data_IF_214346822506
#
_entry.id   IF_214346822506
#
_cell.length_a   1.000
_cell.length_b   1.000
_cell.length_c   1.000
_cell.angle_alpha   90.00
_cell.angle_beta   90.00
_cell.angle_gamma   90.00
#
_symmetry.space_group_name_H-M   'P 1'
#
loop_
_entity.id
_entity.type
_entity.pdbx_description
1 polymer ?
#
# COMPACT_ATOMS: atom_id res chain seq x y z
N UNK A 1 18.46 -6.21 -5.44
CA UNK A 1 16.84 -6.13 -5.46
C UNK A 1 16.73 -4.57 -5.54
N UNK A 2 15.93 -4.14 -6.27
CA UNK A 2 15.92 -2.81 -6.61
C UNK A 2 14.72 -2.27 -5.37
N UNK A 3 15.34 -0.94 -4.87
CA UNK A 3 14.16 0.02 -4.71
C UNK A 3 12.66 0.13 -5.13
N UNK A 4 11.92 0.08 -4.57
CA UNK A 4 10.64 0.52 -5.04
C UNK A 4 10.37 1.74 -4.94
N UNK A 5 11.05 2.88 -5.94
CA UNK A 5 10.76 4.30 -5.43
C UNK A 5 9.42 4.73 -5.34
N UNK A 6 8.83 4.18 -6.38
CA UNK A 6 7.65 5.00 -6.72
C UNK A 6 6.38 4.09 -5.59
N UNK A 7 6.49 3.77 -4.88
CA UNK A 7 5.40 3.28 -3.85
C UNK A 7 4.34 4.03 -3.46
N UNK A 8 4.82 5.09 -3.71
CA UNK A 8 3.91 6.61 -2.99
C UNK A 8 3.00 7.45 -4.40
N UNK A 9 3.28 6.78 -5.90
CA UNK A 9 2.37 7.40 -6.66
C UNK A 9 1.26 6.64 -6.87
N UNK A 10 0.62 7.37 -7.19
CA UNK A 10 -0.75 7.06 -7.67
C UNK A 10 -1.03 6.96 -9.01
N UNK A 11 -2.38 5.82 -9.08
CA UNK A 11 -2.39 5.33 -10.12
C UNK A 11 -4.35 4.99 -10.38
N UNK A 12 -4.57 5.50 -11.12
CA UNK A 12 -6.10 5.32 -12.29
C UNK A 12 -5.96 4.09 -13.38
N UNK A 13 -6.64 2.87 -12.41
CA UNK A 13 -7.29 2.13 -12.87
C UNK A 13 -9.00 1.87 -13.09
N UNK A 14 -9.61 1.04 -13.78
CA UNK A 14 -10.53 1.12 -14.36
C UNK A 14 -11.47 0.57 -12.71
N UNK A 15 -10.88 -0.33 -12.16
CA UNK A 15 -11.16 -1.15 -10.94
C UNK A 15 -10.40 -0.58 -9.91
N UNK A 16 -9.44 0.26 -9.63
CA UNK A 16 -8.73 0.85 -8.66
C UNK A 16 -8.14 1.89 -8.57
N UNK A 17 -8.05 2.69 -7.71
CA UNK A 17 -7.47 3.94 -7.29
C UNK A 17 -6.77 4.21 -6.38
N UNK A 18 -5.61 5.23 -6.16
CA UNK A 18 -5.02 5.61 -4.41
C UNK A 18 -4.20 7.58 -4.81
N UNK A 19 -5.38 7.66 -5.68
CA UNK A 19 -5.10 9.22 -5.92
C UNK A 19 -5.80 9.75 -4.22
N UNK A 20 -5.47 10.93 -3.79
CA UNK A 20 -5.90 11.57 -2.76
C UNK A 20 -6.88 12.48 -3.01
N UNK A 21 -7.74 12.57 -1.47
CA UNK A 21 -8.77 13.87 -2.16
C UNK A 21 -8.00 14.87 -2.24
N UNK A 22 -7.50 15.67 -1.50
CA UNK A 22 -6.69 17.02 -1.01
C UNK A 22 -5.30 16.54 -0.28
N UNK A 23 -4.44 17.72 -0.08
CA UNK A 23 -2.84 17.51 0.59
C UNK A 23 -3.13 17.21 2.05
N UNK A 24 -4.38 17.68 2.84
CA UNK A 24 -4.69 17.07 4.33
C UNK A 24 -5.01 15.08 4.16
N UNK A 25 -5.25 14.51 3.09
CA UNK A 25 -5.46 12.88 3.35
C UNK A 25 -4.22 12.75 3.14
N UNK A 26 -3.52 13.25 1.95
CA UNK A 26 -2.39 12.79 1.59
C UNK A 26 -1.84 12.59 2.97
N UNK A 27 -1.62 14.19 3.70
CA UNK A 27 -0.66 14.36 4.81
C UNK A 27 -1.09 13.16 5.84
N UNK A 28 -2.29 13.20 6.15
CA UNK A 28 -2.97 12.36 6.89
C UNK A 28 -2.59 10.38 6.93
N UNK A 29 -2.46 10.58 5.79
CA UNK A 29 -1.86 8.82 4.77
C UNK A 29 -0.41 8.78 5.41
N UNK A 30 0.43 9.61 4.99
CA UNK A 30 2.25 9.72 5.63
C UNK A 30 2.12 9.89 6.74
N UNK A 31 1.08 10.29 7.56
CA UNK A 31 1.50 10.22 8.99
C UNK A 31 0.71 8.73 9.45
N UNK A 32 -0.34 8.36 9.30
CA UNK A 32 -0.36 6.47 9.22
C UNK A 32 0.70 6.00 9.21
N UNK A 33 1.46 6.09 8.41
CA UNK A 33 2.81 5.39 7.66
C UNK A 33 3.44 5.16 8.41
N UNK A 34 4.23 7.22 8.52
CA UNK A 34 5.74 6.95 9.16
C UNK A 34 5.67 6.92 10.83
N UNK A 35 4.16 6.61 11.43
CA UNK A 35 4.00 6.92 12.98
C UNK A 35 3.63 5.81 13.48
N UNK A 36 2.90 5.34 12.37
CA UNK A 36 1.48 4.12 12.78
C UNK A 36 2.52 2.73 12.47
N UNK A 37 2.68 2.60 10.80
CA UNK A 37 2.88 1.20 10.42
C UNK A 37 4.49 1.02 10.50
N UNK A 38 5.20 1.86 9.85
CA UNK A 38 6.35 1.64 10.14
C UNK A 38 6.96 1.14 11.47
N UNK A 39 6.83 1.97 12.56
CA UNK A 39 6.83 0.90 14.08
C UNK A 39 6.24 -0.06 13.91
N UNK A 40 5.25 -0.37 13.73
CA UNK A 40 4.00 -1.64 14.16
C UNK A 40 4.94 -2.81 13.13
N UNK A 41 5.89 -2.56 12.15
CA UNK A 41 6.43 -3.26 11.10
C UNK A 41 8.01 -3.65 11.83
N UNK A 42 8.67 -2.96 12.17
CA UNK A 42 9.51 -2.89 13.33
C UNK A 42 9.73 -3.79 14.48
N UNK A 43 8.47 -3.69 15.27
CA UNK A 43 7.85 -4.00 16.87
C UNK A 43 7.98 -5.50 16.07
N UNK A 44 6.76 -6.18 15.39
CA UNK A 44 5.96 -6.90 15.50
C UNK A 44 6.46 -7.73 13.74
N UNK A 45 7.34 -7.60 13.39
CA UNK A 45 7.46 -8.12 11.69
C UNK A 45 7.67 -9.75 11.73
N UNK A 46 8.20 -10.73 13.11
CA UNK A 46 7.90 -11.76 13.21
C UNK A 46 6.67 -12.14 13.39
N UNK A 47 5.60 -11.86 14.19
CA UNK A 47 4.30 -12.49 14.29
C UNK A 47 3.55 -11.71 13.24
N UNK A 48 3.69 -10.70 12.49
CA UNK A 48 2.84 -10.41 11.27
C UNK A 48 2.91 -11.81 9.93
N UNK A 49 4.31 -12.50 9.82
CA UNK A 49 4.67 -13.02 9.45
C UNK A 49 3.80 -14.71 9.75
N UNK A 50 3.42 -14.72 11.09
CA UNK A 50 2.72 -15.84 11.86
C UNK A 50 1.54 -15.88 11.82
N UNK A 51 0.54 -14.64 11.06
CA UNK A 51 -0.53 -13.93 11.02
C UNK A 51 -1.08 -14.06 12.39
N UNK A 52 -0.79 -13.21 13.03
CA UNK A 52 -1.17 -13.26 14.57
C UNK A 52 -2.07 -11.70 14.52
N UNK A 53 -1.92 -11.05 13.55
CA UNK A 53 -2.93 -9.49 12.93
C UNK A 53 -3.45 -9.95 11.64
N UNK A 54 -4.72 -9.43 12.44
CA UNK A 54 -5.82 -9.88 10.81
C UNK A 54 -5.87 -8.81 9.95
N UNK A 55 -5.41 -7.60 10.12
CA UNK A 55 -4.75 -6.45 8.78
C UNK A 55 -3.37 -6.75 8.34
N UNK A 56 -2.96 -8.25 8.91
CA UNK A 56 -1.48 -8.76 8.06
C UNK A 56 -1.59 -9.74 7.36
N UNK A 57 -2.05 -10.26 6.29
CA UNK A 57 -2.21 -11.38 5.76
C UNK A 57 -1.69 -11.59 4.46
N UNK A 58 -1.22 -12.69 3.81
CA UNK A 58 -0.93 -13.00 2.62
C UNK A 58 -2.06 -12.60 1.73
N UNK A 59 -2.05 -11.86 0.42
CA UNK A 59 -2.79 -11.62 -0.54
C UNK A 59 -3.55 -13.04 -1.58
N UNK A 60 -4.74 -13.43 -0.96
CA UNK A 60 -5.16 -14.15 -1.90
C UNK A 60 -5.59 -14.25 -3.92
N UNK A 61 -5.15 -15.61 -4.31
CA UNK A 61 -5.07 -15.60 -5.58
C UNK A 61 -6.13 -14.72 -6.63
N UNK A 62 -7.24 -14.29 -5.86
CA UNK A 62 -8.72 -13.47 -6.63
C UNK A 62 -8.21 -12.12 -6.90
N UNK A 63 -7.02 -11.75 -6.23
CA UNK A 63 -6.56 -10.33 -5.92
C UNK A 63 -5.42 -10.23 -6.44
N UNK A 64 -4.67 -11.02 -6.95
CA UNK A 64 -3.15 -11.21 -7.28
C UNK A 64 -3.05 -10.63 -8.49
N UNK A 65 -3.99 -10.55 -9.93
CA UNK A 65 -3.98 -10.10 -11.03
C UNK A 65 -4.38 -8.65 -11.22
N UNK A 66 -5.15 -8.40 -10.16
CA UNK A 66 -5.19 -6.56 -9.96
C UNK A 66 -4.22 -5.80 -9.02
N UNK A 67 -3.67 -6.54 -8.40
CA UNK A 67 -1.84 -5.89 -7.68
C UNK A 67 -1.66 -5.79 -9.09
N UNK A 68 -0.76 -7.20 -9.21
CA UNK A 68 0.01 -7.13 -10.79
C UNK A 68 -0.01 -6.13 -11.61
N UNK A 69 -1.61 -5.69 -12.23
CA UNK A 69 -1.72 -4.58 -12.93
C UNK A 69 -0.92 -3.13 -12.07
N UNK A 70 -1.78 -3.46 -11.02
CA UNK A 70 -1.25 -1.74 -10.34
C UNK A 70 0.33 -1.57 -9.92
N UNK A 71 0.67 -2.61 -9.62
CA UNK A 71 2.11 -2.39 -9.92
C UNK A 71 2.94 -2.62 -11.04
N UNK A 72 2.53 -3.05 -12.04
CA UNK A 72 3.23 -2.70 -13.34
C UNK A 72 2.65 -1.21 -13.81
N UNK A 73 1.75 -0.44 -13.54
CA UNK A 73 1.57 0.54 -13.93
C UNK A 73 2.34 1.73 -12.81
N UNK A 74 2.51 1.51 -11.63
CA UNK A 74 3.19 2.29 -10.90
C UNK A 74 4.70 1.96 -11.23
N UNK A 75 5.51 1.08 -10.81
CA UNK A 75 6.52 0.80 -10.76
C UNK A 75 7.09 0.55 -12.26
N UNK A 76 6.31 -0.08 -13.04
CA UNK A 76 7.00 0.00 -14.57
C UNK A 76 7.71 -1.14 -14.66
N UNK A 77 7.80 -2.45 -14.16
CA UNK A 77 8.23 -3.61 -13.78
C UNK A 77 6.51 -4.66 -13.66
N UNK A 78 7.13 -6.21 -14.27
CA UNK A 78 6.64 -7.01 -14.18
C UNK A 78 6.76 -8.11 -12.47
N UNK A 79 6.08 -8.23 -11.87
CA UNK A 79 6.10 -8.80 -10.50
C UNK A 79 6.58 -10.40 -10.34
N UNK A 80 7.86 -10.87 -9.91
CA UNK A 80 8.39 -11.97 -10.13
C UNK A 80 7.21 -12.71 -9.99
N UNK A 81 6.15 -13.61 -10.37
CA UNK A 81 5.45 -14.80 -9.74
C UNK A 81 5.51 -15.27 -8.51
N UNK A 82 6.61 -15.73 -8.05
CA UNK A 82 6.96 -16.27 -7.34
C UNK A 82 7.33 -15.67 -5.64
N UNK A 83 6.78 -13.99 -6.03
CA UNK A 83 6.79 -13.16 -4.95
C UNK A 83 5.17 -13.38 -4.27
N UNK A 84 5.92 -13.66 -2.84
CA UNK A 84 4.32 -13.58 -1.71
C UNK A 84 3.80 -12.37 -1.62
N UNK A 85 2.43 -12.17 -1.86
CA UNK A 85 2.36 -11.27 -1.72
C UNK A 85 1.56 -10.37 -0.34
N UNK A 86 1.49 -9.42 0.33
CA UNK A 86 0.70 -9.16 1.54
C UNK A 86 0.50 -7.78 1.59
N UNK A 87 -0.64 -7.55 2.41
CA UNK A 87 -1.30 -6.42 2.74
C UNK A 87 -0.92 -6.63 4.17
N UNK A 88 -0.45 -5.40 4.56
CA UNK A 88 -0.35 -4.86 5.68
C UNK A 88 -0.94 -3.32 6.07
N UNK A 89 -1.39 -3.49 7.36
CA UNK A 89 -1.92 -2.36 8.44
C UNK A 89 -1.83 -2.45 9.50
N UNK A 90 -0.96 -1.22 10.29
CA UNK A 90 -1.44 -1.26 11.97
C UNK A 90 -3.19 -1.32 12.10
N UNK A 91 -3.51 -1.64 12.94
CA UNK A 91 -4.65 -1.93 14.16
C UNK A 91 -5.72 -0.72 13.86
N UNK A 92 -4.85 0.43 13.89
CA UNK A 92 -5.63 2.16 13.80
C UNK A 92 -5.41 2.91 12.38
N UNK A 93 -4.78 1.90 11.47
CA UNK A 93 -4.20 2.39 10.40
C UNK A 93 -5.92 3.30 9.82
N UNK A 94 -7.09 3.35 10.08
CA UNK A 94 -8.09 4.11 9.29
C UNK A 94 -8.64 3.79 7.91
N UNK A 95 -8.13 2.56 7.20
CA UNK A 95 -7.97 2.17 5.90
C UNK A 95 -7.22 1.60 5.27
N UNK A 96 -6.19 2.97 5.65
CA UNK A 96 -5.22 2.74 4.76
C UNK A 96 -4.12 1.40 5.28
N UNK A 97 -3.60 0.98 3.61
CA UNK A 97 -3.57 -0.29 3.76
C UNK A 97 -1.94 -0.03 2.75
N UNK A 98 -0.55 -1.00 2.99
CA UNK A 98 0.68 -0.66 1.98
C UNK A 98 0.59 -2.22 1.40
N UNK A 99 0.50 -2.50 0.49
CA UNK A 99 0.81 -3.82 -0.52
C UNK A 99 2.52 -4.10 -0.29
N UNK A 100 2.50 -4.88 0.06
CA UNK A 100 4.29 -5.46 -0.21
C UNK A 100 4.26 -6.30 -0.39
N UNK A 101 5.53 -7.33 -1.59
CA UNK A 101 6.32 -8.23 -1.53
C UNK A 101 7.15 -7.99 -0.12
N UNK A 102 7.17 -9.23 0.05
CA UNK A 102 8.08 -9.86 1.43
C UNK A 102 8.93 -11.09 0.98
N UNK A 103 10.33 -10.41 1.59
CA UNK A 103 11.37 -11.55 1.29
C UNK A 103 12.05 -11.70 2.65
N UNK A 104 12.61 -12.81 3.01
CA UNK A 104 13.12 -13.66 3.79
C UNK A 104 15.37 -13.76 3.94
N UNK A 105 15.98 -12.65 4.01
CA UNK A 105 17.33 -13.52 3.73
C UNK A 105 17.63 -13.83 5.11
N UNK A 106 18.15 -15.12 5.41
CA UNK A 106 18.37 -15.22 6.69
C UNK A 106 17.89 -15.19 7.79
N UNK A 107 18.07 -14.27 8.99
CA UNK A 107 17.61 -13.83 10.07
C UNK A 107 16.64 -12.34 9.98
N UNK A 108 16.84 -11.99 8.33
CA UNK A 108 16.14 -10.31 8.18
C UNK A 108 15.00 -10.92 7.70
N UNK A 109 14.04 -9.79 7.54
CA UNK A 109 12.58 -9.93 7.15
C UNK A 109 12.63 -8.61 6.18
N UNK A 110 12.65 -8.69 5.10
CA UNK A 110 12.51 -7.28 3.93
C UNK A 110 10.80 -6.94 3.71
N UNK A 111 10.36 -6.17 4.51
CA UNK A 111 9.10 -5.52 3.28
C UNK A 111 9.40 -4.26 2.31
N UNK A 112 9.05 -5.11 1.29
CA UNK A 112 9.15 -4.16 0.11
C UNK A 112 7.80 -3.41 -0.46
N UNK A 113 7.77 -2.28 -0.26
CA UNK A 113 6.27 -1.47 -0.74
C UNK A 113 6.18 -1.62 -1.67
N UNK A 114 5.26 -1.76 -2.24
CA UNK A 114 4.71 -1.72 -3.62
C UNK A 114 3.89 -0.65 -3.96
N UNK A 115 2.73 -0.39 -3.37
CA UNK A 115 2.10 0.34 -3.45
C UNK A 115 0.85 0.57 -2.17
N UNK A 116 1.03 1.93 -1.74
CA UNK A 116 -0.75 1.94 -0.63
C UNK A 116 -2.13 1.90 -1.80
N UNK A 117 -2.76 1.30 -0.87
CA UNK A 117 -4.20 1.24 -1.16
C UNK A 117 -4.51 2.55 0.07
N UNK A 118 -5.54 3.51 -0.11
CA UNK A 118 -5.35 4.13 1.16
C UNK A 118 -6.94 4.19 0.73
N UNK A 119 -7.63 4.00 0.52
CA UNK A 119 -9.53 3.83 0.39
C UNK A 119 -9.93 2.00 0.63
N UNK A 120 -9.10 1.07 1.06
CA UNK A 120 -8.96 -0.59 1.39
C UNK A 120 -10.33 -0.92 0.33
N UNK A 121 -9.67 -0.70 -0.86
CA UNK A 121 -9.86 -1.07 -2.51
C UNK A 121 -9.82 -2.91 -2.94
N UNK A 122 -8.57 -2.62 -2.28
CA UNK A 122 -7.89 -4.45 -2.61
C UNK A 122 -9.12 -5.44 -2.16
N UNK A 123 -9.75 -5.48 -0.68
CA UNK A 123 -10.47 -6.23 0.14
C UNK A 123 -11.69 -5.28 0.69
N UNK A 124 -12.52 -4.86 -0.21
CA UNK A 124 -13.65 -3.92 0.27
C UNK A 124 -14.12 -4.07 1.33
N UNK A 125 -14.71 -3.48 2.28
CA UNK A 125 -15.68 -3.82 3.10
C UNK A 125 -16.82 -2.57 2.66
N UNK A 126 -17.85 -2.95 3.41
CA UNK A 126 -18.61 -2.22 3.62
C UNK A 126 -18.98 -0.71 3.88
N UNK A 127 -17.71 -0.28 4.72
CA UNK A 127 -17.17 0.88 5.66
C UNK A 127 -16.73 1.47 4.89
N UNK A 128 -15.87 1.36 3.74
CA UNK A 128 -14.98 2.22 2.82
C UNK A 128 -15.59 2.31 1.30
N UNK A 129 -16.81 2.16 1.30
CA UNK A 129 -17.28 2.00 -0.69
C UNK A 129 -17.98 2.88 -0.43
N UNK A 130 -17.27 4.10 -1.30
CA UNK A 130 -17.81 4.88 -1.87
C UNK A 130 -16.95 5.64 -3.00
N UNK A 131 -17.36 5.45 -3.75
CA UNK A 131 -17.05 6.37 -5.34
C UNK A 131 -15.77 7.51 -5.21
N UNK A 132 -14.35 6.96 -4.76
CA UNK A 132 -12.97 7.75 -4.42
C UNK A 132 -12.92 7.82 -5.62
N UNK A 133 -12.74 7.11 -6.83
CA UNK A 133 -12.40 7.21 -8.85
C UNK A 133 -13.10 8.79 -9.07
N UNK A 134 -14.15 9.47 -8.41
CA UNK A 134 -15.08 10.31 -8.94
C UNK A 134 -14.56 11.63 -8.34
N UNK A 135 -13.81 11.57 -6.94
CA UNK A 135 -13.45 12.45 -5.92
C UNK A 135 -12.00 13.20 -5.44
N UNK A 136 -11.25 11.67 -5.95
CA UNK A 136 -9.86 11.85 -5.53
C UNK A 136 -9.02 12.35 -6.94
N UNK A 137 -7.93 13.07 -6.62
CA UNK A 137 -7.35 13.52 -8.18
C UNK A 137 -6.30 14.18 -7.75
N UNK A 138 -5.59 14.33 -6.42
CA UNK A 138 -4.41 14.71 -5.96
C UNK A 138 -3.51 13.45 -6.03
N UNK A 139 -1.99 13.19 -6.69
CA UNK A 139 -1.22 12.97 -6.55
C UNK A 139 -0.02 12.82 -5.67
N UNK A 140 0.65 12.58 -4.44
CA UNK A 140 2.13 13.16 -3.89
C UNK A 140 2.93 13.94 -4.43
N UNK A 141 3.12 14.34 -5.71
CA UNK A 141 4.08 15.20 -6.52
C UNK A 141 3.01 16.37 -7.13
N UNK A 142 1.57 16.67 -7.21
CA UNK A 142 0.73 17.42 -7.23
C UNK A 142 1.35 18.90 -6.21
N UNK A 143 2.11 18.40 -5.28
CA UNK A 143 2.13 19.61 -4.46
C UNK A 143 3.02 20.59 -4.99
N UNK A 144 2.76 21.38 -5.43
CA UNK A 144 3.77 22.67 -6.13
C UNK A 144 5.24 22.72 -5.59
N UNK A 145 6.51 22.70 -5.90
CA UNK A 145 7.45 23.00 -5.24
C UNK A 145 7.34 24.15 -4.98
N UNK A 146 8.03 24.06 -3.10
CA UNK A 146 7.52 25.15 -2.76
C UNK A 146 8.48 25.99 -3.77
N UNK A 147 8.34 27.48 -4.01
CA UNK A 147 9.59 28.66 -4.36
C UNK A 147 10.39 29.05 -3.23
N UNK A 148 11.32 28.27 -2.78
CA UNK A 148 12.34 29.00 -1.79
C UNK A 148 12.85 29.94 -2.30
#
# INVERSE_FOLDING_TARGET
MSAYPKWLDSVDLKDFNNFYRDYQEMCAVLKVIMVETIPFLKEHGMEILQCKYQHCHVIGDDKTNLITRIVKKINKFDLDPEITLWEIAANNSGGVRVICGIDKVGDHIYFYPLFIDIHHQIYPNNRFRGNYSKICKYNIYDVKKPNY
#
